data_IF_202105969721
#
_entry.id   IF_202105969721
#
_cell.length_a   1.000
_cell.length_b   1.000
_cell.length_c   1.000
_cell.angle_alpha   90.00
_cell.angle_beta   90.00
_cell.angle_gamma   90.00
#
_symmetry.space_group_name_H-M   'P 1'
#
loop_
_entity.id
_entity.type
_entity.pdbx_description
1 polymer ?
#
# COMPACT_ATOMS: atom_id res chain seq x y z
N UNK A 1 6.81 3.01 27.28
CA UNK A 1 6.16 3.33 26.70
C UNK A 1 5.93 1.53 25.78
N UNK A 2 4.88 1.30 25.73
CA UNK A 2 4.17 0.31 24.57
C UNK A 2 4.56 1.28 23.02
N UNK A 3 5.49 0.22 21.94
CA UNK A 3 5.91 0.79 20.26
C UNK A 3 4.77 0.80 19.71
N UNK A 4 4.95 1.95 19.11
CA UNK A 4 4.50 1.96 17.89
C UNK A 4 4.80 1.34 16.14
N UNK A 5 4.55 0.89 15.30
CA UNK A 5 5.41 -0.07 14.38
C UNK A 5 4.39 0.34 13.27
N UNK A 6 5.24 1.12 11.86
CA UNK A 6 5.22 0.91 10.79
C UNK A 6 4.88 0.53 9.75
N UNK A 7 4.35 -0.05 8.72
CA UNK A 7 4.31 -1.09 8.14
C UNK A 7 3.79 -0.61 6.49
N UNK A 8 5.65 -0.62 6.00
CA UNK A 8 5.02 -0.26 4.41
C UNK A 8 6.19 -0.96 3.54
N UNK A 9 5.14 -1.14 1.98
CA UNK A 9 6.02 -1.90 1.33
C UNK A 9 7.28 -1.26 0.36
N UNK A 10 7.99 -1.74 0.42
CA UNK A 10 9.36 -1.21 -0.11
C UNK A 10 9.54 -0.90 -1.62
N UNK A 11 8.83 -1.82 -2.04
CA UNK A 11 9.11 -2.09 -3.50
C UNK A 11 7.90 -1.35 -4.44
N UNK A 12 7.12 -1.73 -5.50
CA UNK A 12 6.22 -1.57 -5.82
C UNK A 12 4.80 -1.58 -5.96
N UNK A 13 4.58 -1.69 -4.67
CA UNK A 13 3.09 -2.25 -3.76
C UNK A 13 3.19 -3.94 -3.76
N UNK A 14 2.23 -4.44 -3.46
CA UNK A 14 1.75 -5.82 -3.57
C UNK A 14 2.74 -6.81 -2.94
N UNK A 15 3.84 -6.17 -2.08
CA UNK A 15 4.87 -7.03 -0.99
C UNK A 15 4.33 -8.32 -0.10
N UNK A 16 3.25 -8.28 0.21
CA UNK A 16 2.17 -9.29 0.92
C UNK A 16 1.85 -8.76 2.37
N UNK A 17 1.91 -7.15 2.17
CA UNK A 17 1.43 -6.50 3.99
C UNK A 17 0.60 -7.32 4.50
N UNK A 18 -0.56 -7.67 3.71
CA UNK A 18 -1.66 -8.15 4.75
C UNK A 18 -1.53 -8.80 5.69
N UNK A 19 -0.80 -10.22 4.80
CA UNK A 19 -0.52 -11.11 5.95
C UNK A 19 0.59 -10.63 6.96
N UNK A 20 1.32 -9.87 6.78
CA UNK A 20 2.38 -9.67 7.58
C UNK A 20 1.73 -8.27 9.00
N UNK A 21 0.75 -7.52 8.62
CA UNK A 21 -0.38 -6.66 8.79
C UNK A 21 -1.06 -7.21 9.92
N UNK A 22 -1.88 -8.73 9.25
CA UNK A 22 -2.81 -9.35 10.09
C UNK A 22 -2.01 -10.69 11.01
N UNK A 23 -0.69 -10.91 10.89
CA UNK A 23 0.12 -11.12 11.77
C UNK A 23 0.57 -10.42 12.96
N UNK A 24 0.77 -9.33 12.85
CA UNK A 24 1.53 -8.09 13.72
C UNK A 24 -0.21 -7.22 14.91
N UNK A 25 -1.22 -7.94 14.06
CA UNK A 25 -2.24 -7.00 14.52
C UNK A 25 -2.57 -7.68 16.13
N UNK A 26 -2.27 -9.22 16.24
CA UNK A 26 -2.25 -9.87 17.49
C UNK A 26 -1.65 -9.26 18.61
N UNK A 27 -0.78 -8.09 18.20
CA UNK A 27 -0.02 -7.15 19.03
C UNK A 27 -0.32 -6.11 18.85
N UNK A 28 -0.68 -5.67 18.85
CA UNK A 28 -1.48 -4.08 18.66
C UNK A 28 -2.79 -3.82 19.36
N UNK A 29 -3.22 -2.85 20.01
CA UNK A 29 -4.78 -2.61 20.13
C UNK A 29 -5.21 -1.70 19.51
N UNK A 30 -5.02 -1.14 18.43
CA UNK A 30 -5.78 -0.10 17.33
C UNK A 30 -4.42 -0.65 15.70
N UNK A 31 -5.67 -0.35 14.29
CA UNK A 31 -4.68 -0.32 13.49
C UNK A 31 -4.93 0.55 13.19
N UNK A 32 -4.27 1.64 12.04
CA UNK A 32 -4.54 3.32 11.20
C UNK A 32 -3.81 2.76 10.32
N UNK A 33 -4.86 2.98 9.23
CA UNK A 33 -4.67 3.45 7.74
C UNK A 33 -4.52 5.25 7.65
N UNK A 34 -3.66 5.73 7.27
CA UNK A 34 -3.10 6.78 6.95
C UNK A 34 -2.67 7.57 5.52
N UNK A 35 -3.14 6.95 4.66
CA UNK A 35 -3.12 7.39 3.59
C UNK A 35 -3.50 6.12 2.37
N UNK A 36 -3.45 6.68 0.82
CA UNK A 36 -4.35 5.84 -0.22
C UNK A 36 -5.75 6.36 -0.53
N UNK A 37 -6.65 4.99 -1.02
CA UNK A 37 -7.87 4.72 -0.95
C UNK A 37 -8.81 3.61 -1.33
N UNK A 38 -9.07 3.43 -1.44
CA UNK A 38 -9.80 1.82 -2.00
C UNK A 38 -9.28 1.34 -3.21
N UNK A 39 -8.14 1.37 -4.01
CA UNK A 39 -7.36 1.53 -4.72
C UNK A 39 -6.27 0.54 -4.32
N UNK A 40 -6.06 0.13 -2.62
CA UNK A 40 -5.34 -0.79 -2.06
C UNK A 40 -6.10 -2.03 -2.35
N UNK A 41 -5.95 -3.31 -1.99
CA UNK A 41 -6.33 -4.49 -2.03
C UNK A 41 -5.26 -5.69 -0.83
N UNK A 42 -5.69 -5.48 0.48
CA UNK A 42 -4.90 -6.25 1.30
C UNK A 42 -5.72 -7.39 1.69
N UNK A 43 -5.03 -8.28 1.03
CA UNK A 43 -5.56 -9.91 1.27
C UNK A 43 -4.99 -11.03 2.34
N UNK A 44 -6.18 -11.10 3.11
CA UNK A 44 -5.89 -11.71 4.23
C UNK A 44 -6.61 -12.97 4.46
N UNK A 45 -5.89 -14.16 4.92
CA UNK A 45 -6.25 -15.57 4.83
C UNK A 45 -6.73 -15.86 6.49
N UNK A 46 -7.43 -16.18 7.05
CA UNK A 46 -8.38 -16.32 8.19
C UNK A 46 -9.03 -17.05 8.39
N UNK A 47 -8.62 -18.47 9.04
CA UNK A 47 -9.16 -19.91 8.82
C UNK A 47 -9.63 -20.39 7.79
N UNK A 48 -8.56 -20.19 6.86
CA UNK A 48 -8.79 -20.77 5.18
C UNK A 48 -9.89 -19.89 4.76
N UNK A 49 -11.15 -18.70 5.32
CA UNK A 49 -10.91 -17.99 4.05
C UNK A 49 -10.70 -16.26 3.38
N UNK A 50 -10.56 -16.35 2.35
CA UNK A 50 -9.84 -15.30 1.93
C UNK A 50 -11.01 -13.83 1.65
N UNK A 51 -10.37 -12.92 2.32
CA UNK A 51 -10.77 -11.71 2.42
C UNK A 51 -10.02 -10.54 1.95
N UNK A 52 -10.75 -9.42 1.12
CA UNK A 52 -10.07 -8.52 0.87
C UNK A 52 -10.59 -7.43 1.05
N UNK A 53 -9.66 -6.67 1.63
CA UNK A 53 -9.95 -5.07 2.44
C UNK A 53 -9.20 -4.27 1.57
N UNK A 54 -10.03 -2.77 1.09
CA UNK A 54 -9.46 -1.98 0.53
C UNK A 54 -9.84 -0.36 0.95
N UNK A 55 -10.31 -0.04 2.58
CA UNK A 55 -10.74 0.84 2.65
C UNK A 55 -10.29 0.56 4.73
N UNK A 56 -11.13 -0.40 5.13
CA UNK A 56 -10.98 -0.35 6.22
C UNK A 56 -9.94 -1.26 7.19
N UNK A 57 -9.46 -0.84 7.89
CA UNK A 57 -8.35 -1.56 8.31
C UNK A 57 -8.06 -2.89 8.91
N UNK A 58 -7.40 -3.91 8.57
CA UNK A 58 -6.48 -5.18 9.09
C UNK A 58 -7.72 -5.71 10.26
N UNK A 59 -6.91 -4.68 11.20
CA UNK A 59 -7.71 -4.94 12.33
C UNK A 59 -8.76 -5.28 12.58
N UNK A 60 -9.95 -5.20 11.76
CA UNK A 60 -11.17 -4.78 12.01
C UNK A 60 -11.59 -6.47 11.91
N UNK A 61 -10.82 -7.31 11.59
CA UNK A 61 -11.03 -9.42 11.73
C UNK A 61 -10.96 -9.72 12.75
N UNK A 62 -10.31 -8.81 13.58
CA UNK A 62 -9.77 -8.81 15.02
C UNK A 62 -10.58 -9.02 16.11
N UNK A 63 -11.43 -9.56 16.97
CA UNK A 63 -12.13 -8.53 18.34
C UNK A 63 -10.76 -7.94 18.77
N UNK A 64 -12.10 -6.89 19.58
CA UNK A 64 -11.78 -6.34 20.67
C UNK A 64 -10.41 -5.03 19.88
N UNK A 65 -9.51 -5.08 18.55
CA UNK A 65 -8.95 -4.17 17.77
C UNK A 65 -9.53 -2.88 17.27
N UNK A 66 -9.28 -1.64 17.84
CA UNK A 66 -10.16 -0.17 17.15
C UNK A 66 -9.48 0.05 16.02
N UNK A 67 -9.59 0.53 15.50
CA UNK A 67 -9.53 0.64 13.43
C UNK A 67 -9.81 2.44 13.50
N UNK A 68 -8.90 2.69 12.48
CA UNK A 68 -8.88 4.04 12.24
C UNK A 68 -8.57 4.52 10.88
N UNK A 69 -9.28 5.18 10.39
CA UNK A 69 -8.63 6.11 8.94
C UNK A 69 -8.79 7.16 9.34
N UNK A 70 -7.41 7.59 8.68
CA UNK A 70 -6.72 9.00 9.02
C UNK A 70 -7.28 10.10 8.02
N UNK A 71 -6.66 11.60 7.91
CA UNK A 71 -7.10 12.28 7.07
C UNK A 71 -6.44 12.48 5.94
N UNK A 72 -5.29 11.92 5.81
CA UNK A 72 -4.46 10.85 4.76
C UNK A 72 -5.27 9.96 3.73
N UNK A 73 -6.09 9.79 3.85
CA UNK A 73 -7.02 8.54 2.96
C UNK A 73 -8.06 9.12 2.56
N UNK A 74 -7.81 9.00 1.12
CA UNK A 74 -9.27 9.71 -0.07
C UNK A 74 -10.11 8.44 0.31
N UNK A 75 -11.37 8.71 0.88
CA UNK A 75 -12.63 8.02 1.24
C UNK A 75 -13.44 8.43 -0.02
N UNK A 76 -14.00 6.75 -0.46
CA UNK A 76 -15.37 6.79 -1.32
C UNK A 76 -16.33 5.99 -0.09
N UNK A 77 -17.33 7.28 0.27
CA UNK A 77 -18.65 6.52 0.82
C UNK A 77 -18.96 5.37 0.48
N UNK A 78 -19.30 5.26 -0.44
CA UNK A 78 -20.09 4.04 -1.88
C UNK A 78 -18.87 2.91 -1.46
N UNK A 79 -17.94 2.98 -2.04
CA UNK A 79 -17.17 1.65 -1.44
C UNK A 79 -16.83 1.36 -0.05
N UNK A 80 -16.52 2.12 0.99
CA UNK A 80 -16.74 1.76 2.36
C UNK A 80 -17.56 1.43 2.71
N UNK A 81 -19.16 1.53 2.34
CA UNK A 81 -20.98 1.15 2.81
C UNK A 81 -20.43 -0.15 2.19
N UNK A 82 -20.46 -0.10 0.80
CA UNK A 82 -20.20 -1.66 0.78
C UNK A 82 -19.19 -2.62 1.23
N UNK A 83 -17.88 -2.26 1.31
CA UNK A 83 -17.26 -3.26 2.02
C UNK A 83 -17.73 -3.59 3.51
N UNK A 84 -18.26 -2.38 4.09
CA UNK A 84 -19.02 -2.64 5.31
C UNK A 84 -19.78 -3.70 5.68
N UNK A 85 -20.97 -3.53 4.64
CA UNK A 85 -21.87 -4.68 4.15
C UNK A 85 -21.17 -5.71 4.34
N UNK A 86 -20.58 -6.34 3.02
CA UNK A 86 -19.80 -7.45 3.21
C UNK A 86 -19.59 -8.48 4.58
N UNK A 87 -18.59 -7.11 4.73
CA UNK A 87 -17.97 -7.33 6.38
C UNK A 87 -18.66 -7.84 7.12
N UNK A 88 -20.16 -7.05 7.53
CA UNK A 88 -21.14 -7.52 8.93
C UNK A 88 -21.91 -8.51 8.28
N UNK A 89 -22.14 -8.77 6.81
CA UNK A 89 -22.15 -9.92 6.44
C UNK A 89 -21.66 -11.25 6.74
N UNK A 90 -19.98 -11.18 7.10
CA UNK A 90 -19.14 -12.06 7.30
C UNK A 90 -19.44 -12.53 8.44
N UNK A 91 -20.10 -11.36 9.64
CA UNK A 91 -19.95 -11.64 10.93
C UNK A 91 -19.48 -10.75 11.69
N UNK A 92 -18.79 -9.97 11.30
CA UNK A 92 -17.58 -8.94 11.56
C UNK A 92 -18.00 -7.74 12.22
N UNK A 93 -18.11 -7.24 13.46
CA UNK A 93 -18.33 -6.45 14.31
C UNK A 93 -17.78 -5.24 13.66
N UNK A 94 -18.35 -4.25 13.23
CA UNK A 94 -18.24 -2.95 12.95
C UNK A 94 -18.10 -1.58 13.80
N UNK A 95 -19.04 -1.82 14.77
CA UNK A 95 -19.99 -0.61 15.55
C UNK A 95 -19.08 -0.76 16.56
N UNK A 96 -18.86 0.75 16.87
CA UNK A 96 -17.66 0.99 18.12
C UNK A 96 -16.21 0.82 17.78
N UNK A 97 -15.84 0.12 17.06
CA UNK A 97 -14.47 -0.23 16.36
C UNK A 97 -13.95 0.58 15.46
N UNK A 98 -14.80 0.70 14.34
CA UNK A 98 -13.96 2.02 13.24
C UNK A 98 -14.42 3.40 13.34
N UNK A 99 -13.61 3.58 13.82
CA UNK A 99 -13.17 5.36 13.63
C UNK A 99 -12.58 5.91 12.25
N UNK A 100 -13.22 7.13 11.66
CA UNK A 100 -13.00 8.08 10.50
C UNK A 100 -13.03 9.27 10.77
N UNK A 101 -11.56 9.91 10.60
CA UNK A 101 -11.09 10.94 10.51
C UNK A 101 -11.99 12.33 9.76
N UNK A 102 -12.81 12.67 10.51
CA UNK A 102 -13.67 14.06 10.00
C UNK A 102 -13.08 14.64 8.60
N UNK A 103 -11.62 14.98 8.87
CA UNK A 103 -11.25 15.69 7.86
C UNK A 103 -10.63 14.48 6.61
N UNK A 104 -11.03 13.29 6.41
CA UNK A 104 -11.26 12.95 4.84
C UNK A 104 -11.48 13.41 3.97
N UNK A 105 -10.82 13.77 2.46
CA UNK A 105 -11.17 14.05 1.44
C UNK A 105 -11.84 12.75 0.89
N UNK A 106 -13.71 13.38 0.36
CA UNK A 106 -14.34 12.56 -0.08
C UNK A 106 -14.01 12.26 -2.06
N UNK A 107 -14.44 11.06 -2.35
CA UNK A 107 -14.10 10.53 -3.88
C UNK A 107 -15.46 10.54 -4.53
N UNK A 108 -16.07 11.08 -5.21
CA UNK A 108 -17.03 10.96 -5.87
C UNK A 108 -16.95 10.66 -7.14
N UNK A 109 -18.20 10.27 -7.77
CA UNK A 109 -17.95 10.08 -9.34
C UNK A 109 -17.41 10.90 -10.16
N UNK A 110 -17.57 12.08 -10.21
CA UNK A 110 -16.82 13.02 -11.17
C UNK A 110 -14.96 12.76 -10.85
N UNK A 111 -14.36 11.89 -9.74
CA UNK A 111 -13.65 11.98 -10.04
C UNK A 111 -13.22 10.80 -10.58
N UNK A 112 -13.78 8.91 -10.92
CA UNK A 112 -13.36 8.54 -11.10
C UNK A 112 -13.80 8.75 -12.93
N UNK A 113 -15.05 9.92 -13.19
CA UNK A 113 -14.95 9.95 -14.29
C UNK A 113 -13.55 11.02 -15.15
N UNK A 114 -13.23 11.89 -14.04
CA UNK A 114 -12.22 12.15 -14.78
C UNK A 114 -10.82 11.40 -15.10
N UNK A 115 -10.50 10.33 -13.58
CA UNK A 115 -9.47 9.46 -13.90
C UNK A 115 -9.84 8.59 -15.61
N UNK A 116 -10.74 8.26 -15.48
CA UNK A 116 -10.77 7.43 -16.93
C UNK A 116 -10.67 8.21 -18.05
N UNK A 117 -11.20 9.57 -17.75
CA UNK A 117 -10.90 10.08 -19.39
C UNK A 117 -9.49 10.83 -19.23
N UNK A 118 -9.05 10.48 -18.09
CA UNK A 118 -7.65 11.50 -18.56
C UNK A 118 -6.62 10.28 -19.08
N UNK A 119 -6.87 9.13 -18.51
CA UNK A 119 -5.99 7.82 -19.13
C UNK A 119 -6.61 7.24 -20.13
N UNK A 120 -7.86 8.17 -20.82
CA UNK A 120 -8.34 7.51 -22.08
C UNK A 120 -7.57 8.16 -23.20
N UNK A 121 -7.35 10.01 -22.71
CA UNK A 121 -6.61 10.94 -23.60
C UNK A 121 -5.06 10.74 -23.52
N UNK A 122 -4.53 10.14 -22.66
CA UNK A 122 -2.83 9.63 -22.67
C UNK A 122 -2.87 8.88 -23.85
N UNK A 123 -3.70 8.03 -24.01
CA UNK A 123 -3.29 6.97 -25.23
C UNK A 123 -2.31 6.03 -24.65
N UNK A 124 -1.22 6.03 -25.40
CA UNK A 124 0.39 4.86 -25.15
C UNK A 124 0.96 5.47 -23.73
N UNK A 125 0.62 6.72 -23.56
CA UNK A 125 1.33 7.55 -22.39
C UNK A 125 0.38 6.95 -21.15
N UNK A 126 -0.25 6.09 -21.14
CA UNK A 126 -1.04 6.17 -19.97
C UNK A 126 -0.18 5.28 -18.85
N UNK A 127 -0.53 6.01 -17.56
CA UNK A 127 -0.09 5.59 -16.30
C UNK A 127 -0.67 3.99 -16.03
N UNK A 128 -1.45 3.30 -15.98
CA UNK A 128 -2.11 2.43 -15.57
C UNK A 128 -2.73 2.54 -14.33
N UNK A 129 -3.60 3.55 -14.13
CA UNK A 129 -4.28 3.76 -12.89
C UNK A 129 -5.37 2.90 -12.82
N UNK A 130 -6.13 2.67 -11.69
CA UNK A 130 -7.11 2.01 -11.45
C UNK A 130 -8.54 2.66 -11.89
N UNK A 131 -8.19 3.53 -12.42
CA UNK A 131 -10.01 4.39 -12.63
C UNK A 131 -10.63 4.42 -11.52
N UNK A 132 -10.37 4.82 -10.10
CA UNK A 132 -10.96 5.13 -9.01
C UNK A 132 -11.04 6.31 -8.42
N UNK A 133 -10.70 7.26 -9.23
CA UNK A 133 -10.87 8.61 -8.84
C UNK A 133 -9.40 8.83 -8.08
N UNK A 134 -8.37 8.65 -7.31
CA UNK A 134 -7.71 8.40 -6.25
C UNK A 134 -7.05 9.87 -6.80
N UNK A 135 -6.13 9.85 -7.59
CA UNK A 135 -5.29 10.96 -7.95
C UNK A 135 -6.03 12.68 -7.87
N UNK A 136 -7.26 12.84 -9.24
CA UNK A 136 -8.46 13.69 -9.20
C UNK A 136 -8.67 14.11 -7.47
N UNK A 137 -9.24 13.04 -6.73
CA UNK A 137 -9.52 13.38 -5.03
C UNK A 137 -8.00 14.38 -4.31
N UNK A 138 -7.37 13.19 -4.44
CA UNK A 138 -5.56 14.24 -4.12
C UNK A 138 -5.53 15.89 -4.64
N UNK A 139 -5.48 15.71 -5.60
CA UNK A 139 -5.36 16.87 -6.88
C UNK A 139 -6.54 17.81 -6.06
N UNK A 140 -7.71 17.40 -6.01
CA UNK A 140 -8.59 18.44 -5.03
C UNK A 140 -8.38 18.68 -3.66
N UNK A 141 -7.78 17.96 -2.72
CA UNK A 141 -7.05 17.95 -1.37
C UNK A 141 -6.17 19.44 -1.26
N UNK A 142 -5.30 19.40 -2.67
CA UNK A 142 -3.97 20.03 -2.22
C UNK A 142 -4.40 21.21 -3.17
N UNK A 143 -5.10 21.66 -4.37
CA UNK A 143 -5.62 23.07 -4.23
C UNK A 143 -6.93 23.57 -3.37
N UNK A 144 -7.01 22.81 -2.23
CA UNK A 144 -7.73 23.28 -0.97
C UNK A 144 -9.39 23.21 -1.37
N UNK A 145 -10.01 22.40 -2.41
CA UNK A 145 -11.44 22.83 -3.11
C UNK A 145 -12.12 21.49 -2.51
N UNK A 146 -11.40 20.16 -1.95
CA UNK A 146 -11.69 18.88 -1.47
C UNK A 146 -12.71 19.46 -0.76
N UNK A 147 -14.16 18.20 -0.51
CA UNK A 147 -15.22 18.48 0.37
C UNK A 147 -14.65 17.24 1.40
N UNK A 148 -14.85 17.35 2.48
CA UNK A 148 -14.26 16.75 3.82
C UNK A 148 -15.57 15.71 4.04
N UNK A 149 -15.33 14.59 5.02
CA UNK A 149 -16.52 13.84 5.43
C UNK A 149 -16.75 14.77 7.08
N UNK A 150 -17.02 15.79 7.47
CA UNK A 150 -17.20 16.41 8.18
C UNK A 150 -18.74 17.54 7.68
N UNK A 151 -18.28 17.66 6.10
CA UNK A 151 -19.39 18.56 5.33
C UNK A 151 -20.23 17.93 4.99
N UNK A 152 -20.32 16.26 4.70
CA UNK A 152 -21.11 15.99 4.33
C UNK A 152 -22.32 15.53 5.37
N UNK A 153 -22.06 15.82 6.80
CA UNK A 153 -22.80 15.75 8.04
C UNK A 153 -23.51 16.90 7.95
N UNK A 154 -23.42 17.74 7.46
CA UNK A 154 -24.34 19.31 7.49
C UNK A 154 -24.97 19.25 5.49
N UNK A 155 -26.12 19.22 5.43
CA UNK A 155 -26.50 18.80 4.20
C UNK A 155 -26.41 20.00 3.48
N UNK A 156 -26.83 21.44 3.99
CA UNK A 156 -26.53 22.65 3.06
C UNK A 156 -25.35 22.72 2.72
N UNK A 157 -24.32 22.50 3.82
CA UNK A 157 -22.87 23.13 3.38
C UNK A 157 -22.38 22.15 2.81
N UNK A 158 -22.71 20.47 2.83
CA UNK A 158 -22.16 20.34 1.89
C UNK A 158 -22.70 20.43 -0.01
N UNK A 159 -23.65 20.50 -0.23
CA UNK A 159 -24.68 20.54 -1.31
C UNK A 159 -24.09 22.40 -1.68
N UNK A 160 -23.26 23.28 -0.85
CA UNK A 160 -23.36 24.64 -1.69
C UNK A 160 -21.50 24.48 -1.97
N UNK A 161 -20.87 23.60 -0.98
CA UNK A 161 -19.14 22.83 -1.61
C UNK A 161 -19.33 22.22 -2.54
N UNK A 162 -20.50 21.18 -3.11
CA UNK A 162 -20.18 20.05 -4.03
C UNK A 162 -21.05 20.89 -5.26
N UNK A 163 -21.59 22.13 -5.32
CA UNK A 163 -21.81 22.89 -6.67
C UNK A 163 -20.90 23.59 -7.34
N UNK A 164 -20.04 24.18 -7.08
CA UNK A 164 -19.33 24.77 -7.82
C UNK A 164 -17.99 23.77 -8.03
N UNK A 165 -17.77 22.95 -7.00
CA UNK A 165 -17.15 21.62 -7.21
C UNK A 165 -17.33 21.22 -8.82
N UNK A 166 -18.44 20.54 -8.71
CA UNK A 166 -18.77 20.04 -9.78
C UNK A 166 -19.07 20.52 -11.54
N UNK A 167 -19.54 21.65 -10.68
CA UNK A 167 -19.06 22.61 -12.28
C UNK A 167 -18.00 22.81 -13.02
N UNK A 168 -16.90 22.87 -11.92
CA UNK A 168 -15.44 23.30 -12.20
C UNK A 168 -14.75 21.58 -13.02
N UNK A 169 -15.26 20.86 -12.58
CA UNK A 169 -15.03 19.34 -13.03
C UNK A 169 -15.89 19.26 -14.12
N UNK A 170 -16.90 19.42 -14.40
CA UNK A 170 -18.35 19.16 -15.61
C UNK A 170 -17.45 20.02 -16.66
N UNK A 171 -17.03 21.08 -16.32
CA UNK A 171 -16.44 22.09 -17.77
C UNK A 171 -15.03 21.11 -17.94
N UNK A 172 -14.59 20.57 -17.24
CA UNK A 172 -13.16 19.87 -17.06
C UNK A 172 -13.15 18.82 -18.26
N UNK A 173 -14.45 18.21 -17.86
CA UNK A 173 -14.90 16.79 -18.39
C UNK A 173 -15.27 17.33 -19.65
N UNK A 174 -16.03 18.01 -19.87
CA UNK A 174 -16.78 18.17 -21.36
C UNK A 174 -16.05 19.18 -22.33
N UNK A 175 -15.54 19.89 -21.81
CA UNK A 175 -14.58 21.13 -22.35
C UNK A 175 -13.25 20.81 -22.90
N UNK A 176 -12.46 19.89 -22.27
CA UNK A 176 -11.42 19.67 -22.08
C UNK A 176 -10.74 18.51 -22.89
N UNK A 177 -11.89 17.33 -21.93
CA UNK A 177 -11.75 15.80 -21.91
C UNK A 177 -12.58 15.27 -23.33
N UNK A 178 -13.62 15.93 -23.82
CA UNK A 178 -14.81 15.18 -23.93
C UNK A 178 -15.58 14.24 -23.88
N UNK A 179 -16.14 14.33 -22.48
CA UNK A 179 -16.25 13.24 -21.94
C UNK A 179 -17.74 13.29 -21.40
N UNK A 180 -18.57 13.05 -20.94
CA UNK A 180 -20.20 13.10 -20.20
C UNK A 180 -20.13 13.76 -19.05
N UNK A 181 -21.01 14.78 -18.41
CA UNK A 181 -20.81 15.19 -17.21
C UNK A 181 -21.43 14.65 -16.40
N UNK A 182 -21.16 14.78 -14.54
CA UNK A 182 -21.97 14.19 -13.79
C UNK A 182 -23.23 15.04 -13.45
N UNK A 183 -24.37 14.27 -13.06
CA UNK A 183 -25.23 15.17 -12.80
C UNK A 183 -25.44 15.32 -10.95
N UNK A 184 -25.52 16.68 -11.08
CA UNK A 184 -25.27 17.24 -9.62
C UNK A 184 -26.45 16.89 -8.53
N UNK A 185 -28.15 17.01 -9.09
CA UNK A 185 -28.83 16.60 -7.89
C UNK A 185 -28.65 14.76 -7.59
N UNK A 186 -28.33 13.94 -8.36
CA UNK A 186 -27.89 12.52 -8.31
C UNK A 186 -26.78 12.11 -7.25
N UNK A 187 -25.74 13.25 -7.64
CA UNK A 187 -24.27 13.38 -6.95
C UNK A 187 -24.74 13.81 -5.27
N UNK A 188 -25.39 14.34 -5.33
CA UNK A 188 -25.75 15.00 -4.17
C UNK A 188 -26.64 13.82 -3.14
N UNK A 189 -27.71 13.31 -3.81
CA UNK A 189 -28.80 13.04 -3.41
C UNK A 189 -28.07 11.82 -2.79
N UNK A 190 -27.66 10.87 -3.86
CA UNK A 190 -26.75 9.60 -3.55
C UNK A 190 -25.85 9.46 -2.61
N UNK A 191 -24.71 10.64 -2.39
CA UNK A 191 -24.31 10.82 -1.12
C UNK A 191 -24.54 11.24 0.11
N UNK A 192 -25.69 12.38 0.03
CA UNK A 192 -26.35 12.50 0.97
C UNK A 192 -27.30 11.04 1.84
N UNK A 193 -27.33 10.29 1.20
CA UNK A 193 -27.83 9.24 1.58
C UNK A 193 -27.54 8.15 2.53
N UNK A 194 -25.76 8.11 2.24
CA UNK A 194 -25.12 7.64 3.01
C UNK A 194 -25.02 8.13 4.21
N UNK A 195 -24.88 9.32 4.52
CA UNK A 195 -24.35 10.39 5.67
C UNK A 195 -24.96 9.62 7.52
N UNK A 196 -25.86 9.06 7.14
CA UNK A 196 -26.98 8.19 8.42
C UNK A 196 -25.66 6.92 8.95
N UNK A 197 -25.18 6.68 8.04
CA UNK A 197 -24.32 5.33 8.22
C UNK A 197 -23.31 5.48 8.72
N UNK A 198 -22.48 6.59 8.43
CA UNK A 198 -21.39 7.45 7.77
C UNK A 198 -20.99 8.29 10.00
N UNK A 199 -21.89 8.76 9.57
CA UNK A 199 -21.81 9.98 11.06
C UNK A 199 -21.67 9.35 12.76
N UNK A 200 -21.94 7.79 12.68
CA UNK A 200 -21.83 7.13 13.90
C UNK A 200 -20.03 6.80 14.16
N UNK A 201 -19.75 6.79 12.84
CA UNK A 201 -17.94 6.65 12.61
C UNK A 201 -17.16 7.08 12.49
N UNK A 202 -17.95 8.84 12.69
CA UNK A 202 -16.54 10.01 12.48
C UNK A 202 -16.21 10.45 14.06
N UNK A 203 -15.03 10.85 13.95
CA UNK A 203 -14.15 10.83 14.93
C UNK A 203 -13.34 12.08 15.05
N UNK A 204 -12.13 12.60 15.55
CA UNK A 204 -11.23 13.40 16.05
C UNK A 204 -10.24 12.05 16.58
N UNK A 205 -10.00 11.67 14.85
CA UNK A 205 -9.16 10.19 15.28
C UNK A 205 -7.44 11.12 15.59
N UNK A 206 -6.77 12.05 15.50
CA UNK A 206 -5.63 12.43 16.08
C UNK A 206 -6.11 12.34 17.56
N UNK A 207 -6.93 13.12 18.06
CA UNK A 207 -7.20 12.82 19.45
C UNK A 207 -7.26 11.29 20.28
N UNK A 208 -7.76 10.78 19.18
CA UNK A 208 -8.52 8.99 19.88
C UNK A 208 -6.88 8.50 19.64
N UNK A 209 -6.13 8.98 18.78
CA UNK A 209 -5.01 8.06 18.91
C UNK A 209 -3.69 8.95 19.86
N UNK A 210 -3.99 9.96 19.50
CA UNK A 210 -3.25 10.85 21.58
C UNK A 210 -3.28 9.83 22.64
N UNK A 211 -4.90 9.90 23.14
CA UNK A 211 -5.26 9.14 24.07
C UNK A 211 -4.89 7.94 23.82
N UNK A 212 -5.19 6.66 22.97
CA UNK A 212 -4.53 5.84 22.84
C UNK A 212 -3.01 5.72 22.96
N UNK A 213 -2.09 6.48 22.77
CA UNK A 213 -0.52 6.18 23.01
C UNK A 213 -0.70 6.82 24.66
N UNK A 214 -0.86 7.50 24.88
CA UNK A 214 -0.96 8.17 26.98
C UNK A 214 -2.12 6.64 27.42
N UNK A 215 -2.85 5.97 27.04
CA UNK A 215 -3.44 5.11 28.07
C UNK A 215 -2.35 3.49 27.75
N UNK A 216 -1.07 3.71 27.28
CA UNK A 216 0.03 2.65 27.24
C UNK A 216 -0.45 1.68 25.69
N UNK A 217 -1.40 2.24 24.92
CA UNK A 217 -1.99 1.20 23.84
C UNK A 217 -0.43 0.87 22.53
N UNK A 218 -0.68 0.14 21.87
CA UNK A 218 0.55 -0.28 21.07
C UNK A 218 -0.42 -0.23 19.33
N UNK A 219 0.17 0.92 18.30
CA UNK A 219 -0.61 0.96 17.49
C UNK A 219 -0.03 0.38 15.92
N UNK A 220 -0.64 -0.08 15.42
CA UNK A 220 -0.09 -0.44 13.84
C UNK A 220 -0.38 0.26 13.15
N UNK A 221 0.22 1.28 12.57
CA UNK A 221 0.11 1.84 11.05
C UNK A 221 0.28 1.29 9.81
N UNK A 222 -0.64 1.05 8.83
CA UNK A 222 -0.57 0.33 8.00
C UNK A 222 -0.80 1.10 6.81
N UNK A 223 0.60 0.68 6.15
CA UNK A 223 0.80 2.06 4.71
C UNK A 223 0.00 0.89 3.46
N UNK A 224 -0.49 1.44 2.66
CA UNK A 224 -0.70 0.98 1.19
C UNK A 224 0.30 0.93 -0.20
N UNK A 225 0.54 0.56 -0.86
CA UNK A 225 1.15 0.69 -2.22
C UNK A 225 2.58 0.27 -1.69
N UNK A 226 3.39 0.56 -2.09
CA UNK A 226 5.02 0.90 -2.10
C UNK A 226 5.90 1.84 -1.91
N UNK A 227 6.73 2.05 -1.68
CA UNK A 227 7.93 2.91 -1.61
C UNK A 227 8.33 3.53 -2.97
N UNK A 228 8.35 3.03 -3.69
CA UNK A 228 8.75 2.96 -5.58
C UNK A 228 7.50 3.44 -6.24
N UNK A 229 6.23 3.67 -5.94
CA UNK A 229 4.94 4.19 -5.80
C UNK A 229 4.52 5.75 -4.88
N UNK A 230 5.30 6.19 -4.47
CA UNK A 230 5.35 7.23 -3.94
C UNK A 230 5.23 8.74 -4.72
N UNK A 231 4.48 9.43 -4.92
CA UNK A 231 4.58 10.41 -5.68
C UNK A 231 5.51 11.62 -5.70
N UNK A 232 6.62 11.46 -4.24
CA UNK A 232 7.71 12.24 -4.51
C UNK A 232 9.07 11.79 -4.46
N UNK A 233 9.11 10.21 -3.78
CA UNK A 233 9.97 9.16 -3.89
C UNK A 233 10.11 8.25 -5.00
N UNK A 234 8.75 7.91 -5.78
CA UNK A 234 8.98 6.43 -6.43
C UNK A 234 9.45 7.27 -7.88
N UNK A 235 9.26 6.42 -9.10
CA UNK A 235 9.26 6.60 -10.08
C UNK A 235 8.51 7.15 -11.42
N UNK A 236 8.37 8.46 -10.61
CA UNK A 236 7.13 9.27 -11.64
C UNK A 236 7.60 9.78 -13.08
N UNK A 237 6.68 9.41 -13.49
CA UNK A 237 5.23 9.88 -13.07
C UNK A 237 4.41 8.75 -12.73
N UNK A 238 5.02 7.38 -13.25
CA UNK A 238 4.17 6.22 -13.11
C UNK A 238 4.40 5.50 -11.48
N UNK A 239 3.10 6.09 -11.07
CA UNK A 239 3.87 6.67 -9.50
C UNK A 239 2.26 6.40 -8.92
N UNK A 240 1.50 6.13 -7.17
CA UNK A 240 -0.01 6.87 -6.55
C UNK A 240 0.23 8.09 -7.08
N UNK A 241 -0.84 8.71 -6.70
CA UNK A 241 -1.11 10.36 -6.64
C UNK A 241 -0.69 10.22 -4.93
N UNK A 242 -0.68 9.66 -4.09
CA UNK A 242 -0.21 10.23 -2.36
C UNK A 242 0.98 9.27 -2.06
N UNK A 243 1.80 10.37 -1.16
CA UNK A 243 2.96 9.58 -0.53
C UNK A 243 2.76 7.96 0.13
N UNK A 244 3.59 7.64 0.00
CA UNK A 244 3.30 6.22 0.07
C UNK A 244 4.86 5.80 1.52
N UNK A 245 5.56 6.35 1.73
CA UNK A 245 6.86 6.40 2.51
C UNK A 245 6.14 6.66 4.40
N UNK A 246 6.59 5.95 5.14
CA UNK A 246 6.49 5.70 6.23
C UNK A 246 6.11 7.48 7.28
N UNK A 247 7.03 7.94 7.32
CA UNK A 247 7.01 9.93 7.31
C UNK A 247 5.53 10.08 7.36
N UNK A 248 4.76 9.93 6.10
CA UNK A 248 3.49 10.05 6.10
C UNK A 248 2.33 9.64 6.64
N UNK A 249 2.22 8.44 7.46
CA UNK A 249 1.81 8.01 8.83
C UNK A 249 2.03 9.20 9.85
N UNK A 250 2.56 9.65 10.04
CA UNK A 250 2.43 11.04 11.12
C UNK A 250 1.52 12.20 10.36
N UNK A 251 1.84 12.99 9.61
CA UNK A 251 0.65 13.78 8.97
C UNK A 251 -0.65 12.81 8.50
N UNK A 252 -0.53 11.95 7.47
CA UNK A 252 -1.81 11.05 7.46
C UNK A 252 -3.19 10.63 8.61
N UNK A 253 -2.27 10.06 9.73
CA UNK A 253 -2.63 10.25 10.86
C UNK A 253 -2.95 11.51 12.02
N UNK A 254 -2.90 12.38 11.56
CA UNK A 254 -2.32 13.60 12.92
C UNK A 254 -1.95 13.45 14.04
N UNK A 255 0.00 12.69 13.95
CA UNK A 255 0.30 12.29 14.96
C UNK A 255 1.59 13.20 14.79
N UNK A 256 2.38 13.23 16.10
CA UNK A 256 3.86 13.87 15.59
C UNK A 256 4.45 12.18 15.04
N UNK A 257 5.61 12.97 15.21
CA UNK A 257 6.64 12.01 13.93
C UNK A 257 7.09 11.10 14.75
N UNK A 258 7.17 11.58 16.12
CA UNK A 258 7.94 10.69 17.19
C UNK A 258 7.12 9.49 17.57
N UNK A 259 5.99 10.08 17.62
CA UNK A 259 5.04 8.43 17.76
C UNK A 259 5.40 7.30 17.04
N UNK A 260 6.21 7.25 15.27
CA UNK A 260 6.57 6.29 15.02
C UNK A 260 8.09 5.35 15.62
N UNK A 261 7.77 4.88 16.27
CA UNK A 261 8.83 4.23 16.98
C UNK A 261 9.75 2.97 16.03
N UNK A 262 8.79 2.31 14.83
CA UNK A 262 9.60 1.44 14.31
C UNK A 262 9.07 1.26 12.99
N UNK A 263 9.65 1.11 12.05
CA UNK A 263 9.27 1.28 10.37
C UNK A 263 9.81 -0.67 10.20
N UNK A 264 8.61 -1.14 9.79
CA UNK A 264 8.92 -2.40 9.22
C UNK A 264 9.10 -2.31 7.75
N UNK A 265 9.67 -2.60 7.03
CA UNK A 265 10.12 -2.60 5.62
C UNK A 265 9.36 -4.12 4.98
N UNK A 266 8.78 -4.24 4.15
CA UNK A 266 8.18 -5.11 3.73
C UNK A 266 8.36 -5.59 2.14
N UNK A 267 8.81 -6.77 1.85
CA UNK A 267 9.94 -6.70 0.39
C UNK A 267 10.09 -8.12 0.06
N UNK A 268 9.75 -8.21 -1.09
CA UNK A 268 9.44 -9.89 -1.81
C UNK A 268 10.79 -9.95 -1.86
N UNK A 269 11.55 -11.53 -2.13
CA UNK A 269 12.50 -12.46 -2.22
C UNK A 269 12.86 -11.90 -3.59
N UNK A 270 12.03 -11.28 -4.76
CA UNK A 270 11.86 -11.22 -5.81
C UNK A 270 11.47 -9.77 -6.01
N UNK A 271 11.49 -8.87 -7.28
CA UNK A 271 10.55 -7.76 -7.53
C UNK A 271 9.66 -8.10 -8.58
N UNK A 272 8.39 -7.24 -8.16
CA UNK A 272 7.40 -7.43 -8.98
C UNK A 272 6.72 -5.88 -9.36
N UNK A 273 6.30 -5.94 -10.52
CA UNK A 273 5.24 -4.27 -11.06
C UNK A 273 3.87 -4.67 -11.34
N UNK A 274 3.20 -3.64 -11.36
CA UNK A 274 1.79 -3.68 -11.78
C UNK A 274 1.73 -2.32 -12.80
N UNK A 275 1.47 -2.24 -14.25
CA UNK A 275 1.38 -1.12 -14.86
C UNK A 275 2.79 -0.76 -15.63
N UNK A 276 2.75 0.76 -16.08
CA UNK A 276 3.44 0.65 -16.64
C UNK A 276 5.43 1.38 -15.89
N UNK A 277 6.23 1.88 -16.81
CA UNK A 277 7.25 2.20 -15.69
C UNK A 277 8.73 1.46 -16.12
N UNK A 278 9.20 2.06 -15.84
CA UNK A 278 10.85 1.62 -15.85
C UNK A 278 10.60 0.30 -14.43
N UNK A 279 11.81 -0.77 -14.80
CA UNK A 279 12.04 -1.92 -14.14
C UNK A 279 12.65 -2.82 -14.61
N UNK A 280 14.18 -1.92 -14.15
CA UNK A 280 15.61 -2.43 -14.45
C UNK A 280 15.79 -3.56 -14.26
N UNK A 281 15.43 -4.62 -13.59
CA UNK A 281 15.36 -5.87 -13.04
C UNK A 281 14.44 -6.69 -13.53
N UNK A 282 13.53 -6.43 -14.53
CA UNK A 282 12.59 -6.87 -15.21
C UNK A 282 12.82 -8.16 -16.07
N UNK A 283 12.43 -9.55 -16.29
CA UNK A 283 12.60 -10.64 -16.62
C UNK A 283 11.44 -10.90 -17.59
N UNK A 284 11.60 -10.69 -18.87
CA UNK A 284 10.46 -11.09 -19.93
C UNK A 284 10.70 -12.03 -20.32
N UNK A 285 11.54 -13.44 -19.78
CA UNK A 285 12.05 -14.63 -19.85
C UNK A 285 11.02 -15.58 -19.05
N UNK A 286 11.89 -17.21 -19.73
CA UNK A 286 10.80 -17.96 -19.09
C UNK A 286 10.78 -18.14 -17.04
N UNK A 287 12.05 -17.18 -16.24
CA UNK A 287 12.11 -17.46 -15.37
C UNK A 287 11.17 -16.42 -14.81
N UNK A 288 10.73 -14.83 -15.75
CA UNK A 288 10.11 -14.51 -15.29
C UNK A 288 8.74 -14.60 -15.27
N UNK A 289 8.37 -15.78 -16.08
CA UNK A 289 6.59 -16.46 -15.82
C UNK A 289 6.94 -17.33 -14.97
N UNK A 290 7.80 -18.26 -14.71
CA UNK A 290 8.13 -18.86 -13.54
C UNK A 290 7.79 -18.27 -12.16
N UNK A 291 8.57 -16.98 -11.91
CA UNK A 291 8.27 -16.42 -11.26
C UNK A 291 6.65 -16.12 -10.60
N UNK A 292 6.07 -15.63 -12.00
CA UNK A 292 4.88 -15.32 -11.74
C UNK A 292 3.63 -16.26 -12.28
N UNK A 293 3.88 -17.35 -12.14
CA UNK A 293 3.36 -18.42 -11.29
C UNK A 293 3.05 -19.33 -10.87
N UNK A 294 4.58 -19.13 -9.67
CA UNK A 294 4.60 -19.79 -8.88
C UNK A 294 4.54 -18.64 -7.80
N UNK A 295 4.59 -17.23 -8.29
CA UNK A 295 4.30 -16.45 -7.15
C UNK A 295 2.75 -16.04 -6.66
N UNK A 296 1.66 -16.56 -7.58
CA UNK A 296 0.57 -16.22 -8.03
C UNK A 296 0.20 -14.65 -8.73
N UNK A 297 1.08 -14.22 -9.46
CA UNK A 297 1.54 -12.83 -9.29
C UNK A 297 0.30 -12.44 -10.44
N UNK A 298 -0.92 -11.87 -10.01
CA UNK A 298 -2.23 -11.28 -10.47
C UNK A 298 -2.50 -10.03 -9.18
N UNK A 299 -2.85 -8.85 -9.90
CA UNK A 299 -3.13 -7.53 -8.77
C UNK A 299 -4.66 -8.86 -8.28
N UNK A 300 -5.20 -8.37 -7.40
CA UNK A 300 -5.52 -8.30 -6.33
C UNK A 300 -7.37 -7.78 -6.65
N UNK A 301 -6.99 -6.17 -6.79
CA UNK A 301 -8.87 -5.77 -7.50
C UNK A 301 -8.37 -5.87 -9.01
N UNK A 302 -7.51 -5.58 -9.45
CA UNK A 302 -7.44 -6.21 -11.53
C UNK A 302 -7.36 -6.64 -11.86
N UNK A 303 -7.18 -8.17 -11.18
CA UNK A 303 -6.33 -9.37 -11.89
C UNK A 303 -5.41 -9.13 -13.21
N UNK A 304 -5.01 -8.11 -13.58
CA UNK A 304 -3.69 -8.00 -13.86
C UNK A 304 -2.80 -8.76 -13.93
N UNK A 305 -1.80 -9.21 -14.72
CA UNK A 305 -0.53 -9.82 -14.15
C UNK A 305 0.86 -8.91 -14.23
N UNK A 306 1.30 -9.28 -13.17
CA UNK A 306 2.75 -8.43 -12.18
C UNK A 306 3.70 -8.59 -13.67
N UNK A 307 4.36 -7.66 -13.81
CA UNK A 307 5.72 -8.19 -14.08
C UNK A 307 6.61 -8.54 -12.94
N UNK A 308 7.47 -9.46 -13.73
CA UNK A 308 8.41 -9.97 -12.46
C UNK A 308 9.88 -9.77 -13.05
N UNK A 309 10.82 -9.84 -11.80
CA UNK A 309 12.31 -9.77 -11.66
C UNK A 309 13.00 -10.04 -10.46
N UNK A 310 14.35 -9.81 -10.71
CA UNK A 310 15.09 -10.14 -9.95
C UNK A 310 14.81 -9.50 -8.70
N UNK A 311 15.78 -9.84 -7.40
CA UNK A 311 15.37 -8.63 -6.13
C UNK A 311 16.49 -7.75 -6.45
N UNK A 312 15.93 -6.36 -6.27
CA UNK A 312 16.79 -4.89 -6.79
C UNK A 312 17.17 -4.10 -5.06
N UNK A 313 18.28 -4.67 -4.43
CA UNK A 313 18.81 -4.34 -3.96
C UNK A 313 19.02 -2.81 -3.73
N UNK A 314 19.86 -2.67 -5.15
CA UNK A 314 19.88 -1.05 -5.11
C UNK A 314 18.22 -0.29 -4.93
N UNK A 315 17.13 -0.61 -5.18
CA UNK A 315 16.26 0.26 -5.44
C UNK A 315 15.38 -0.33 -3.72
N UNK A 316 15.72 -1.27 -3.15
CA UNK A 316 15.48 -1.17 -1.88
C UNK A 316 16.40 -0.33 -0.81
N UNK A 317 17.34 0.21 -1.34
CA UNK A 317 18.35 0.40 -0.33
C UNK A 317 18.05 2.31 -0.30
N UNK A 318 17.28 2.70 -1.19
CA UNK A 318 16.74 3.85 -1.70
C UNK A 318 15.09 3.79 -0.80
N UNK A 319 14.39 2.83 -0.80
CA UNK A 319 13.50 2.88 0.45
C UNK A 319 13.74 2.96 1.75
N UNK A 320 14.75 2.04 1.70
CA UNK A 320 15.36 2.07 3.25
C UNK A 320 15.72 3.62 3.67
N UNK A 321 16.42 4.32 2.77
CA UNK A 321 17.06 5.26 3.06
C UNK A 321 15.79 6.53 3.61
N UNK A 322 14.67 6.35 2.25
CA UNK A 322 13.57 7.19 2.97
C UNK A 322 12.69 6.91 3.46
N UNK A 323 13.14 5.46 4.01
CA UNK A 323 11.98 5.49 4.77
C UNK A 323 12.31 5.61 6.70
N UNK A 324 13.84 5.30 6.54
CA UNK A 324 14.06 4.98 7.86
C UNK A 324 13.44 3.52 8.65
N UNK A 325 13.67 2.51 7.55
CA UNK A 325 13.60 0.95 8.13
C UNK A 325 14.12 0.81 9.13
N UNK A 326 13.47 0.10 9.82
CA UNK A 326 14.18 -0.54 11.29
C UNK A 326 14.39 -1.63 11.31
N UNK A 327 13.58 -2.68 10.44
CA UNK A 327 14.18 -4.42 9.93
C UNK A 327 13.14 -4.46 8.96
N UNK A 328 13.84 -5.56 8.23
CA UNK A 328 12.83 -6.33 7.09
C UNK A 328 12.04 -7.09 7.55
N UNK A 329 10.59 -7.44 6.48
CA UNK A 329 10.61 -8.67 6.61
C UNK A 329 10.15 -8.94 5.19
N UNK A 330 11.39 -10.17 4.48
CA UNK A 330 11.37 -11.10 3.18
C UNK A 330 9.88 -11.47 3.22
N UNK A 331 9.26 -11.38 1.74
CA UNK A 331 8.11 -12.03 2.00
C UNK A 331 8.02 -13.67 0.49
N UNK A 332 7.25 -14.04 0.62
CA UNK A 332 7.44 -15.13 -0.91
C UNK A 332 9.12 -15.98 -0.65
N UNK A 333 9.70 -16.27 -0.12
CA UNK A 333 11.41 -16.94 -0.65
C UNK A 333 10.90 -17.72 -1.05
N UNK A 334 9.72 -19.20 -0.59
CA UNK A 334 8.94 -19.76 -1.23
C UNK A 334 9.23 -20.17 -2.89
N UNK A 335 8.50 -19.24 -3.46
CA UNK A 335 8.35 -18.43 -4.99
C UNK A 335 10.13 -18.76 -5.28
N UNK A 336 10.99 -18.58 -4.53
CA UNK A 336 12.86 -19.15 -5.63
C UNK A 336 13.07 -20.38 -5.23
N UNK A 337 12.17 -21.06 -4.50
CA UNK A 337 12.86 -22.72 -4.46
C UNK A 337 13.20 -23.86 -5.66
N UNK A 338 13.82 -24.36 -5.71
CA UNK A 338 14.19 -24.95 -6.79
C UNK A 338 14.90 -24.47 -8.21
N UNK A 339 15.68 -23.21 -7.67
CA UNK A 339 16.05 -22.16 -8.54
C UNK A 339 17.54 -22.86 -8.68
N UNK A 340 18.13 -22.98 -9.65
CA UNK A 340 19.37 -23.58 -9.78
C UNK A 340 20.43 -22.07 -9.03
N UNK A 341 20.50 -21.39 -9.58
CA UNK A 341 20.80 -19.65 -9.04
C UNK A 341 19.70 -18.46 -9.03
N UNK A 342 20.26 -17.23 -8.06
CA UNK A 342 19.27 -16.52 -7.90
C UNK A 342 20.24 -14.88 -8.08
N UNK A 343 19.73 -14.28 -8.53
CA UNK A 343 20.69 -12.84 -8.64
C UNK A 343 19.67 -11.95 -7.56
N UNK A 344 21.06 -11.09 -7.02
CA UNK A 344 20.75 -9.47 -6.62
C UNK A 344 21.32 -8.54 -6.97
N UNK A 345 20.48 -7.74 -7.38
CA UNK A 345 21.00 -6.65 -8.22
C UNK A 345 21.81 -5.45 -7.24
N UNK A 346 22.76 -5.09 -7.35
CA UNK A 346 23.69 -4.58 -6.20
C UNK A 346 23.89 -3.15 -6.51
N UNK A 347 23.83 -2.90 -7.92
CA UNK A 347 23.51 -1.31 -8.56
C UNK A 347 23.23 -1.54 -9.89
N UNK A 348 23.27 -0.65 -10.86
CA UNK A 348 23.15 0.04 -11.81
C UNK A 348 24.37 0.49 -12.55
N UNK A 349 24.14 0.21 -13.82
CA UNK A 349 25.36 1.25 -15.06
C UNK A 349 24.07 1.96 -15.57
N UNK A 350 24.92 3.12 -16.08
CA UNK A 350 24.12 4.24 -16.67
C UNK A 350 24.98 4.99 -17.13
N UNK A 351 25.29 5.41 -18.53
CA UNK A 351 26.26 5.94 -19.56
C UNK A 351 27.27 5.42 -18.74
N UNK A 352 27.89 4.30 -18.36
CA UNK A 352 29.47 3.40 -18.01
C UNK A 352 29.32 3.96 -17.35
N UNK A 353 28.75 4.22 -16.15
CA UNK A 353 29.03 4.81 -14.40
C UNK A 353 28.13 3.81 -13.93
N UNK A 354 28.93 3.15 -12.25
CA UNK A 354 28.17 2.82 -11.34
C UNK A 354 27.65 4.18 -10.81
N UNK A 355 26.03 3.30 -10.43
CA UNK A 355 25.08 3.52 -9.61
C UNK A 355 24.71 3.03 -8.59
N UNK A 356 24.49 3.64 -7.23
CA UNK A 356 24.47 2.30 -6.52
C UNK A 356 22.80 2.65 -6.07
N UNK A 357 22.12 3.59 -6.04
CA UNK A 357 20.91 3.79 -5.82
C UNK A 357 19.94 3.74 -7.06
N UNK A 358 18.69 3.22 -7.10
CA UNK A 358 17.83 3.53 -7.96
C UNK A 358 17.21 5.42 -8.13
N UNK A 359 18.21 5.39 -9.47
CA UNK A 359 17.92 7.63 -9.62
C UNK A 359 16.41 7.41 -9.30
N UNK A 360 16.00 8.86 -9.20
CA UNK A 360 14.45 9.49 -8.86
C UNK A 360 14.21 10.15 -10.51
N UNK A 361 12.46 9.57 -10.72
CA UNK A 361 11.97 9.52 -12.18
C UNK A 361 12.32 8.79 -12.80
N UNK A 362 11.60 8.41 -13.79
CA UNK A 362 11.43 7.28 -14.64
C UNK A 362 11.88 7.19 -15.73
N UNK A 363 12.63 8.51 -16.41
CA UNK A 363 13.57 8.64 -17.51
C UNK A 363 14.76 8.16 -17.47
N UNK A 364 15.35 8.47 -15.67
CA UNK A 364 16.84 8.49 -15.24
C UNK A 364 17.00 6.83 -14.71
N UNK A 365 15.88 6.24 -14.35
CA UNK A 365 15.57 4.51 -14.04
C UNK A 365 15.25 3.86 -14.89
N UNK A 366 14.56 3.93 -16.63
CA UNK A 366 14.79 3.44 -17.65
C UNK A 366 16.12 3.01 -18.52
N UNK A 367 16.89 4.25 -17.49
CA UNK A 367 18.55 4.07 -18.40
C UNK A 367 19.49 3.04 -17.44
N UNK A 368 18.97 2.51 -16.72
CA UNK A 368 19.74 1.75 -15.65
C UNK A 368 19.57 0.65 -16.17
N UNK A 369 21.20 -0.25 -16.48
CA UNK A 369 21.33 -1.36 -16.77
C UNK A 369 21.50 -1.98 -15.42
N UNK A 370 20.96 -3.30 -14.95
CA UNK A 370 21.48 -3.97 -13.45
C UNK A 370 22.46 -4.85 -13.69
N UNK A 371 23.14 -4.49 -12.07
CA UNK A 371 24.76 -4.95 -11.89
C UNK A 371 24.19 -6.18 -11.10
N UNK A 372 24.39 -7.06 -11.66
CA UNK A 372 23.99 -8.25 -10.72
C UNK A 372 25.04 -9.41 -10.14
N UNK A 373 25.20 -9.97 -8.62
CA UNK A 373 25.66 -10.51 -8.20
C UNK A 373 24.50 -12.09 -8.03
N UNK A 374 25.38 -12.98 -8.86
CA UNK A 374 24.71 -14.09 -8.81
C UNK A 374 24.91 -15.69 -7.50
N UNK A 375 23.94 -15.80 -7.14
CA UNK A 375 24.23 -16.64 -5.67
C UNK A 375 23.86 -18.14 -6.09
N UNK A 376 24.36 -18.95 -5.33
CA UNK A 376 23.62 -20.55 -5.65
C UNK A 376 21.88 -20.34 -4.93
N UNK A 377 21.08 -21.19 -6.15
CA UNK A 377 20.39 -21.53 -5.94
C UNK A 377 19.92 -22.97 -4.63
N UNK A 378 18.30 -23.29 -4.24
CA UNK A 378 18.75 -24.34 -3.33
C UNK A 378 17.30 -24.76 -3.81
N UNK A 379 17.69 -26.22 -3.61
CA UNK A 379 16.78 -27.39 -4.11
C UNK A 379 15.54 -27.45 -3.12
N UNK A 380 15.86 -27.82 -1.67
CA UNK A 380 15.16 -28.12 -0.43
C UNK A 380 13.90 -27.18 -0.73
N UNK A 381 12.61 -27.61 -0.34
CA UNK A 381 11.70 -26.67 0.02
C UNK A 381 11.68 -25.60 1.37
N UNK A 382 11.45 -24.34 1.35
CA UNK A 382 11.64 -23.35 2.01
C UNK A 382 9.48 -22.90 2.43
N UNK A 383 8.63 -24.08 1.78
CA UNK A 383 7.59 -23.76 2.27
C UNK A 383 6.93 -24.12 3.60
N UNK A 384 6.91 -23.01 4.56
CA UNK A 384 6.06 -23.66 6.03
C UNK A 384 7.05 -23.49 6.92
N UNK A 385 8.39 -23.63 6.75
CA UNK A 385 9.27 -23.60 7.74
C UNK A 385 9.37 -22.50 8.54
N UNK A 386 9.26 -22.73 9.66
CA UNK A 386 8.85 -21.81 10.45
C UNK A 386 9.85 -21.35 11.87
N UNK A 387 11.11 -22.06 11.66
CA UNK A 387 12.63 -21.53 12.50
C UNK A 387 13.60 -21.60 11.36
N UNK A 388 14.33 -20.44 11.50
CA UNK A 388 15.34 -20.16 10.53
C UNK A 388 16.82 -20.88 10.66
N UNK A 389 16.75 -21.75 11.56
CA UNK A 389 18.05 -23.24 11.39
C UNK A 389 17.71 -23.65 10.59
N UNK A 390 16.35 -23.75 10.11
CA UNK A 390 15.57 -24.95 9.56
C UNK A 390 15.69 -24.94 8.03
N UNK A 391 15.43 -23.36 7.33
CA UNK A 391 15.95 -23.03 6.22
C UNK A 391 17.28 -23.66 5.48
N UNK A 392 16.91 -23.95 4.30
CA UNK A 392 18.17 -24.54 3.23
C UNK A 392 19.51 -23.70 3.69
N UNK A 393 20.80 -24.48 3.53
CA UNK A 393 21.73 -23.07 4.26
C UNK A 393 22.07 -22.22 2.83
N UNK A 394 21.53 -21.97 1.37
CA UNK A 394 22.13 -21.50 0.66
C UNK A 394 20.78 -20.34 0.47
N UNK A 395 19.74 -20.84 1.14
CA UNK A 395 18.43 -19.76 1.65
C UNK A 395 19.00 -18.71 2.41
N UNK A 396 19.61 -19.71 3.20
CA UNK A 396 19.94 -18.85 4.54
C UNK A 396 21.31 -17.39 3.81
N UNK A 397 22.15 -18.15 3.54
CA UNK A 397 22.87 -17.51 2.70
C UNK A 397 22.80 -16.31 1.56
N UNK A 398 21.63 -16.59 0.92
CA UNK A 398 20.91 -15.52 0.09
C UNK A 398 20.03 -14.10 1.51
N UNK A 399 19.85 -14.82 2.33
CA UNK A 399 18.80 -13.77 3.19
C UNK A 399 20.31 -12.96 4.23
N UNK A 400 21.33 -13.85 4.18
CA UNK A 400 22.50 -12.88 4.90
C UNK A 400 22.95 -11.89 3.78
N UNK A 401 23.13 -12.41 2.78
CA UNK A 401 23.90 -11.87 1.79
C UNK A 401 22.99 -9.98 1.43
N UNK A 402 21.34 -10.61 1.02
CA UNK A 402 20.52 -9.63 1.04
C UNK A 402 21.04 -8.40 2.15
N UNK A 403 21.13 -9.07 3.67
CA UNK A 403 20.71 -8.17 4.91
C UNK A 403 22.25 -7.35 4.70
N UNK A 404 23.36 -8.06 4.30
CA UNK A 404 24.72 -7.60 4.40
C UNK A 404 25.06 -5.88 3.43
N UNK A 405 24.38 -6.76 2.69
CA UNK A 405 24.10 -5.44 0.84
C UNK A 405 22.76 -4.34 1.29
N UNK A 406 21.86 -4.18 2.00
CA UNK A 406 21.03 -3.40 2.54
C UNK A 406 21.38 -2.51 3.99
N UNK A 407 22.43 -3.30 4.86
CA UNK A 407 22.48 -2.70 5.86
C UNK A 407 21.48 -2.93 7.13
N UNK A 408 20.26 -3.15 6.45
CA UNK A 408 19.10 -3.51 7.71
C UNK A 408 19.04 -5.03 7.71
N UNK A 409 18.92 -5.07 9.59
CA UNK A 409 18.51 -6.51 9.59
C UNK A 409 17.33 -7.46 9.09
N UNK A 410 17.10 -8.53 8.81
CA UNK A 410 15.86 -9.31 8.59
C UNK A 410 14.98 -9.43 9.77
N UNK A 411 14.05 -9.31 9.98
CA UNK A 411 13.39 -9.39 11.34
C UNK A 411 12.01 -10.18 11.07
N UNK A 412 11.56 -10.97 9.54
CA UNK A 412 10.55 -11.76 9.88
C UNK A 412 11.18 -11.56 8.03
N UNK A 413 10.61 -13.24 8.05
CA UNK A 413 10.72 -14.08 6.89
C UNK A 413 9.69 -14.96 6.83
N UNK A 414 8.40 -14.99 5.28
CA UNK A 414 7.35 -15.48 5.33
C UNK A 414 7.92 -16.65 4.40
N UNK A 415 7.66 -17.46 4.81
CA UNK A 415 7.85 -18.92 3.81
C UNK A 415 6.05 -19.32 3.38
N UNK A 416 5.36 -18.96 3.39
CA UNK A 416 3.90 -19.24 2.22
C UNK A 416 3.49 -18.16 3.18
N UNK A 417 1.80 -18.63 2.12
CA UNK A 417 0.72 -18.03 2.30
C UNK A 417 -0.08 -18.36 3.42
N UNK A 418 0.30 -18.90 4.65
CA UNK A 418 -0.96 -18.90 5.87
C UNK A 418 -0.06 -18.24 6.65
N UNK A 419 -0.61 -17.62 7.57
CA UNK A 419 0.14 -16.67 8.94
C UNK A 419 1.29 -17.17 9.59
N UNK A 420 1.05 -18.39 9.85
CA UNK A 420 1.68 -18.97 10.95
C UNK A 420 3.06 -19.59 9.49
N UNK A 421 3.25 -19.67 8.63
CA UNK A 421 4.26 -19.90 7.81
C UNK A 421 5.19 -18.58 7.91
N UNK A 422 5.43 -18.04 8.84
CA UNK A 422 6.48 -17.03 8.89
C UNK A 422 7.31 -17.42 10.26
N UNK A 423 8.69 -17.07 9.98
CA UNK A 423 9.88 -17.29 10.79
C UNK A 423 9.89 -15.58 11.77
N UNK A 424 10.31 -15.77 12.67
CA UNK A 424 10.50 -14.31 13.22
C UNK A 424 11.67 -14.46 13.91
N UNK A 425 12.57 -13.99 13.66
CA UNK A 425 13.92 -13.54 14.38
C UNK A 425 13.60 -12.35 15.32
N UNK A 426 13.33 -10.82 14.92
CA UNK A 426 13.32 -10.01 16.11
C UNK A 426 12.08 -9.33 16.01
N UNK A 427 11.05 -9.43 17.27
CA UNK A 427 9.83 -8.80 16.94
C UNK A 427 9.42 -6.99 16.95
N UNK A 428 8.96 -6.76 15.83
CA UNK A 428 8.68 -5.64 15.93
C UNK A 428 8.06 -4.66 17.30
N UNK A 429 7.46 -5.14 17.67
CA UNK A 429 6.73 -4.42 19.52
C UNK A 429 7.22 -4.66 20.14
N UNK A 430 8.33 -5.29 20.52
CA UNK A 430 9.57 -5.60 21.58
C UNK A 430 10.98 -4.97 21.33
#
# INVERSE_FOLDING_TARGET
>A
MAKNVVVIGTQWGDEGKGKVVDWLTDHAQGVVRFQGGHNAGHTLVIGGKKTVLHLVPSGILRKGIDCYIGNGVVLSPQALIKEMDELEAAGVEIAGRLRISEACPLIFAFHAALDAARESAKGVAKIGTTGRGIGPAYEDKIARRAIRLQDLLVPERFSRKLEPLLDYHNFVLTKYLGAKSVDFAKTRDETLALAPRLKPLVADVSRDLHAAAKAGKALLFEGAQGALLDVDHGTYPYVTSSNCVAGTAAAGAGIGPQMLHYVLGITKAYTTRVGSGPFPTELDNAIGELLRKRGDEFGATTGRPRRCGWFDAAALKRSIQINGVSGLCITKLDVLDGMEEVKLCTGYRMAGTFVELLPAGAEDAALCEPVYEILPGWEDSTVGVCEYDKLPERARAYLERLQSVCGVPIDMISTGADRNETIVRRHPFH
#
